data_IF_733664668838
#
_entry.id   IF_733664668838
#
_cell.length_a   1.000
_cell.length_b   1.000
_cell.length_c   1.000
_cell.angle_alpha   90.00
_cell.angle_beta   90.00
_cell.angle_gamma   90.00
#
_symmetry.space_group_name_H-M   'P 1'
#
loop_
_entity.id
_entity.type
_entity.pdbx_description
1 polymer ?
#
# COMPACT_ATOMS: atom_id res chain seq x y z
N UNK A 1 8.24 5.24 24.73
CA UNK A 1 8.18 4.15 23.71
C UNK A 1 7.17 4.87 22.66
N UNK A 2 8.57 4.42 21.64
CA UNK A 2 7.27 5.30 20.20
C UNK A 2 6.13 4.87 19.84
N UNK A 3 5.53 4.83 19.19
CA UNK A 3 4.52 4.34 19.16
C UNK A 3 4.52 3.14 17.70
N UNK A 4 5.40 3.57 17.26
CA UNK A 4 6.07 2.86 15.65
C UNK A 4 7.33 2.03 15.92
N UNK A 5 8.33 2.10 17.07
CA UNK A 5 9.02 1.79 17.45
C UNK A 5 9.47 0.30 17.16
N UNK A 6 10.22 -0.04 16.87
CA UNK A 6 11.07 -1.37 16.12
C UNK A 6 12.36 -1.96 16.78
N UNK A 7 12.36 -3.34 17.04
CA UNK A 7 13.68 -3.78 17.52
C UNK A 7 14.80 -3.52 16.52
N UNK A 8 14.91 -2.73 15.49
CA UNK A 8 15.85 -1.73 14.92
C UNK A 8 16.18 -0.24 15.47
N UNK A 9 15.27 0.29 15.56
CA UNK A 9 15.11 1.50 16.63
C UNK A 9 15.91 1.74 18.01
N UNK A 10 16.26 0.27 18.29
CA UNK A 10 17.27 0.54 19.40
C UNK A 10 18.95 0.49 19.04
N UNK A 11 18.82 0.20 17.32
CA UNK A 11 20.10 -0.17 16.79
C UNK A 11 20.98 1.43 16.67
N UNK A 12 22.21 1.79 16.72
CA UNK A 12 22.78 3.32 16.33
C UNK A 12 22.71 2.44 14.82
N UNK A 13 22.62 3.19 13.85
CA UNK A 13 22.99 3.37 12.48
C UNK A 13 24.00 4.62 12.33
N UNK A 14 25.38 4.29 12.07
CA UNK A 14 26.08 5.48 11.49
C UNK A 14 25.81 5.27 9.89
N UNK A 15 25.39 6.46 9.33
CA UNK A 15 25.22 6.66 8.36
C UNK A 15 26.59 7.55 7.58
N UNK A 16 27.15 7.46 6.72
CA UNK A 16 28.03 8.44 6.13
C UNK A 16 27.75 8.40 4.45
N UNK A 17 28.21 10.26 3.99
CA UNK A 17 27.79 10.05 2.96
C UNK A 17 28.98 10.69 2.52
N UNK A 18 30.10 10.31 1.44
CA UNK A 18 31.17 10.60 0.69
C UNK A 18 31.03 11.20 -1.20
N UNK A 19 31.03 12.20 -0.60
CA UNK A 19 31.28 13.45 -1.74
C UNK A 19 32.39 13.20 -2.77
N UNK A 20 32.26 12.56 -4.23
CA UNK A 20 33.23 12.55 -5.08
C UNK A 20 33.72 13.74 -5.47
N UNK A 21 32.93 14.55 -5.44
CA UNK A 21 32.90 16.35 -6.37
C UNK A 21 33.65 17.49 -5.37
N UNK A 22 34.29 18.05 -5.50
CA UNK A 22 35.15 19.32 -5.74
C UNK A 22 33.99 20.43 -5.08
N UNK A 23 32.74 20.54 -4.69
CA UNK A 23 31.45 20.68 -3.92
C UNK A 23 30.59 19.76 -3.83
N UNK A 24 30.44 20.37 -2.04
CA UNK A 24 29.65 19.87 -1.80
C UNK A 24 27.81 20.50 -2.20
N UNK A 25 26.75 19.16 -2.74
CA UNK A 25 25.71 19.98 -3.23
C UNK A 25 24.77 20.58 -1.74
N UNK A 26 24.51 21.98 -1.74
CA UNK A 26 23.59 22.59 -0.70
C UNK A 26 22.43 21.65 -0.59
N UNK A 27 22.07 21.42 0.58
CA UNK A 27 20.76 20.47 0.85
C UNK A 27 19.42 20.72 0.19
N UNK A 28 19.42 21.75 -0.07
CA UNK A 28 18.14 22.56 -0.94
C UNK A 28 18.14 22.66 -2.32
N UNK A 29 19.36 22.87 -2.98
CA UNK A 29 19.43 22.22 -4.13
C UNK A 29 19.20 20.91 -4.26
N UNK A 30 19.71 20.10 -3.58
CA UNK A 30 19.70 18.46 -3.51
C UNK A 30 18.12 18.37 -3.62
N UNK A 31 17.50 18.74 -2.74
CA UNK A 31 15.87 18.91 -3.04
C UNK A 31 15.10 19.32 -4.33
N UNK A 32 15.54 20.33 -4.16
CA UNK A 32 15.01 20.63 -5.68
C UNK A 32 15.13 19.97 -7.11
N UNK A 33 16.52 19.43 -6.85
CA UNK A 33 16.91 18.53 -8.38
C UNK A 33 16.19 17.43 -7.88
N UNK A 34 15.53 16.85 -6.92
CA UNK A 34 14.90 15.33 -6.68
C UNK A 34 13.23 16.29 -7.27
N UNK A 35 12.92 16.92 -6.79
CA UNK A 35 11.87 17.41 -7.03
C UNK A 35 11.14 17.98 -8.76
N UNK A 36 12.21 18.26 -8.92
CA UNK A 36 12.57 18.90 -10.70
C UNK A 36 12.33 17.44 -11.49
N UNK A 37 13.13 16.19 -11.15
CA UNK A 37 13.15 15.39 -11.78
C UNK A 37 11.97 14.11 -12.33
N UNK A 38 11.26 14.55 -10.90
CA UNK A 38 10.04 13.74 -10.40
C UNK A 38 8.92 14.12 -10.77
N UNK A 39 8.64 15.84 -10.77
CA UNK A 39 7.71 16.75 -11.21
C UNK A 39 6.87 16.49 -12.45
N UNK A 40 7.84 15.72 -13.63
CA UNK A 40 6.85 15.70 -14.92
C UNK A 40 6.47 14.24 -14.84
N UNK A 41 6.79 13.41 -14.13
CA UNK A 41 6.30 12.25 -13.99
C UNK A 41 4.45 12.30 -13.03
N UNK A 42 4.88 13.19 -11.70
CA UNK A 42 3.95 13.21 -10.98
C UNK A 42 3.03 14.04 -11.56
N UNK A 43 3.44 15.26 -12.01
CA UNK A 43 2.12 16.28 -12.56
C UNK A 43 1.90 17.17 -13.83
N UNK A 44 1.47 15.53 -14.70
CA UNK A 44 1.18 15.60 -16.07
C UNK A 44 0.68 16.50 -16.98
N UNK A 45 0.83 17.24 -17.84
CA UNK A 45 -0.07 18.81 -18.40
C UNK A 45 -0.51 17.98 -19.39
N UNK A 46 -0.43 17.03 -19.56
CA UNK A 46 -1.12 16.36 -21.25
C UNK A 46 -1.40 14.80 -21.03
N UNK A 47 -2.61 14.98 -21.99
CA UNK A 47 -3.36 13.14 -21.58
C UNK A 47 -3.59 13.06 -23.38
N UNK A 48 -3.23 11.30 -23.21
CA UNK A 48 -3.14 11.07 -24.71
C UNK A 48 -4.60 10.29 -24.59
N UNK A 49 -5.04 10.33 -26.08
CA UNK A 49 -6.51 9.50 -26.12
C UNK A 49 -7.11 8.73 -25.39
N UNK A 50 -5.63 7.75 -25.81
CA UNK A 50 -5.79 6.49 -24.80
C UNK A 50 -6.39 6.61 -23.27
N UNK A 51 -5.23 7.33 -22.84
CA UNK A 51 -5.64 7.60 -21.90
C UNK A 51 -7.38 8.02 -21.65
N UNK A 52 -7.51 8.62 -22.01
CA UNK A 52 -8.84 9.19 -21.83
C UNK A 52 -9.94 8.25 -21.87
N UNK A 53 -10.38 7.62 -22.93
CA UNK A 53 -11.10 6.48 -23.30
C UNK A 53 -10.67 5.42 -22.26
N UNK A 54 -9.37 5.60 -22.05
CA UNK A 54 -9.41 4.50 -20.72
C UNK A 54 -9.89 4.96 -19.50
N UNK A 55 -9.74 5.98 -19.00
CA UNK A 55 -10.61 6.63 -17.97
C UNK A 55 -12.17 6.19 -18.08
N UNK A 56 -12.74 6.65 -19.26
CA UNK A 56 -13.86 6.57 -19.47
C UNK A 56 -14.69 4.92 -19.31
N UNK A 57 -13.76 3.94 -19.41
CA UNK A 57 -14.06 2.90 -19.20
C UNK A 57 -14.13 2.12 -17.61
N UNK A 58 -12.98 2.68 -16.57
CA UNK A 58 -13.03 2.53 -15.31
C UNK A 58 -14.08 2.77 -15.08
N UNK A 59 -14.77 4.54 -15.74
CA UNK A 59 -15.94 5.03 -14.92
C UNK A 59 -16.88 4.36 -15.46
N UNK A 60 -17.24 4.09 -16.51
CA UNK A 60 -18.31 3.31 -16.90
C UNK A 60 -18.68 1.91 -16.34
N UNK A 61 -17.95 1.03 -16.26
CA UNK A 61 -17.54 -0.31 -15.56
C UNK A 61 -18.09 -0.26 -13.82
N UNK A 62 -18.17 1.31 -13.01
CA UNK A 62 -18.35 1.56 -12.08
C UNK A 62 -19.77 1.65 -11.76
N UNK A 63 -20.24 2.05 -12.97
CA UNK A 63 -22.38 3.00 -13.33
C UNK A 63 -23.07 1.08 -13.13
N UNK A 64 -22.02 0.50 -14.14
CA UNK A 64 -22.72 -1.03 -14.67
C UNK A 64 -22.95 -1.95 -13.10
N UNK A 65 -21.52 -1.62 -12.10
CA UNK A 65 -21.76 -2.25 -10.93
C UNK A 65 -22.36 -2.04 -9.87
N UNK A 66 -22.54 -0.43 -10.11
CA UNK A 66 -23.64 -0.07 -9.13
C UNK A 66 -25.29 -0.32 -9.04
N UNK A 67 -25.83 -0.96 -9.79
CA UNK A 67 -27.36 -1.61 -9.65
C UNK A 67 -27.02 -2.86 -8.95
N UNK A 68 -26.20 -3.51 -8.23
CA UNK A 68 -25.91 -4.48 -7.51
C UNK A 68 -25.65 -4.18 -6.27
N UNK A 69 -25.29 -3.12 -5.50
CA UNK A 69 -24.47 -3.56 -4.27
C UNK A 69 -24.77 -1.67 -4.20
N UNK A 70 -25.19 -1.15 -3.47
CA UNK A 70 -25.10 0.06 -2.22
C UNK A 70 -24.13 -0.21 -1.53
N UNK A 71 -23.28 0.74 -1.55
CA UNK A 71 -22.06 1.10 -0.23
C UNK A 71 -22.88 1.39 1.03
N UNK A 72 -22.63 0.79 1.79
CA UNK A 72 -23.87 0.69 3.33
C UNK A 72 -22.93 2.25 3.98
N UNK A 73 -22.05 3.52 3.14
CA UNK A 73 -21.88 4.44 3.68
C UNK A 73 -22.00 5.51 2.91
N UNK A 74 -22.86 6.30 3.22
CA UNK A 74 -23.58 7.21 2.41
C UNK A 74 -23.05 8.60 2.81
N UNK A 75 -21.72 8.56 3.19
CA UNK A 75 -20.88 9.49 3.95
C UNK A 75 -19.51 9.73 3.30
N UNK A 76 -19.25 9.11 1.90
CA UNK A 76 -18.20 9.14 1.11
C UNK A 76 -18.45 10.48 0.16
N UNK A 77 -16.99 11.01 0.54
CA UNK A 77 -17.18 12.06 0.01
C UNK A 77 -16.85 11.49 -2.02
N UNK A 78 -17.35 12.35 -2.65
CA UNK A 78 -17.38 12.20 -4.40
C UNK A 78 -15.96 11.77 -4.55
N UNK A 79 -15.02 12.48 -4.44
CA UNK A 79 -13.64 12.67 -4.37
C UNK A 79 -12.95 10.86 -4.39
N UNK A 80 -13.46 10.57 -2.74
CA UNK A 80 -13.07 9.71 -2.16
C UNK A 80 -13.40 8.32 -3.61
N UNK A 81 -14.91 8.62 -3.83
CA UNK A 81 -15.75 7.20 -4.46
C UNK A 81 -14.86 7.04 -5.74
N UNK A 82 -14.22 8.08 -6.14
CA UNK A 82 -14.03 7.99 -7.73
C UNK A 82 -11.92 7.76 -7.58
N UNK A 83 -11.34 8.06 -6.71
CA UNK A 83 -10.40 7.50 -6.45
C UNK A 83 -10.35 5.59 -6.30
N UNK A 84 -11.17 5.31 -4.99
CA UNK A 84 -11.12 3.86 -5.01
C UNK A 84 -11.95 3.12 -6.09
N UNK A 85 -12.17 3.72 -6.98
CA UNK A 85 -12.74 3.37 -8.44
C UNK A 85 -11.07 3.19 -9.06
N UNK A 86 -10.20 4.18 -8.93
CA UNK A 86 -9.56 4.07 -10.04
C UNK A 86 -8.47 3.02 -9.12
N UNK A 87 -8.07 2.92 -7.74
CA UNK A 87 -7.45 2.64 -7.13
C UNK A 87 -7.76 0.92 -7.77
N UNK A 88 -9.31 0.50 -7.22
CA UNK A 88 -9.49 -0.84 -7.47
C UNK A 88 -9.48 -1.40 -8.85
N UNK A 89 -9.40 -0.77 -9.88
CA UNK A 89 -9.44 -1.14 -11.20
C UNK A 89 -7.66 -1.25 -11.39
N UNK A 90 -7.26 -0.63 -11.00
CA UNK A 90 -5.42 -0.48 -11.51
C UNK A 90 -4.85 -1.56 -10.90
N UNK A 91 -5.10 -1.65 -9.55
CA UNK A 91 -4.31 -3.13 -8.43
C UNK A 91 -5.10 -4.32 -9.05
N UNK A 92 -6.52 -4.40 -9.55
CA UNK A 92 -6.90 -5.69 -10.24
C UNK A 92 -6.61 -6.06 -11.48
N UNK A 93 -6.10 -5.40 -12.39
CA UNK A 93 -5.69 -5.27 -13.56
C UNK A 93 -4.20 -5.58 -13.87
N UNK A 94 -3.83 -4.35 -13.16
CA UNK A 94 -2.37 -4.16 -13.78
C UNK A 94 -1.18 -4.93 -12.76
N UNK A 95 0.06 -5.58 -13.18
CA UNK A 95 0.84 -6.04 -12.88
C UNK A 95 2.25 -5.20 -13.02
N UNK A 96 2.75 -5.21 -11.79
CA UNK A 96 4.44 -4.33 -11.82
C UNK A 96 5.17 -5.49 -12.02
N UNK A 97 6.29 -4.73 -13.07
CA UNK A 97 7.30 -5.74 -13.17
C UNK A 97 8.82 -4.82 -13.29
N UNK A 98 9.76 -5.23 -12.61
CA UNK A 98 11.29 -4.27 -12.59
C UNK A 98 12.13 -5.40 -13.29
N UNK A 99 12.11 -5.63 -14.66
CA UNK A 99 12.83 -6.45 -15.43
C UNK A 99 14.23 -5.45 -16.07
N UNK A 100 13.89 -4.25 -16.37
CA UNK A 100 14.70 -2.69 -16.54
C UNK A 100 14.69 -2.56 -18.57
N UNK A 101 13.04 -3.39 -18.97
CA UNK A 101 12.36 -2.50 -20.31
C UNK A 101 12.02 -1.75 -19.85
N UNK A 102 12.57 -0.68 -20.84
CA UNK A 102 12.11 0.98 -20.95
C UNK A 102 10.31 1.13 -21.47
N UNK A 103 10.45 0.15 -21.61
CA UNK A 103 8.56 0.33 -22.47
C UNK A 103 8.07 0.34 -21.19
N UNK A 104 7.78 -0.33 -20.51
CA UNK A 104 7.21 -0.45 -18.87
C UNK A 104 6.99 0.80 -18.15
N UNK A 105 8.09 2.04 -18.79
CA UNK A 105 7.09 3.38 -18.06
C UNK A 105 6.90 4.31 -19.27
N UNK A 106 6.37 3.52 -19.89
CA UNK A 106 5.58 4.08 -21.14
C UNK A 106 4.04 3.94 -21.31
N UNK A 107 3.26 5.21 -20.73
CA UNK A 107 1.77 4.97 -20.99
C UNK A 107 0.82 4.46 -21.65
N UNK A 108 1.19 4.57 -22.67
CA UNK A 108 0.80 3.59 -24.11
C UNK A 108 1.02 2.39 -24.45
N UNK A 109 2.20 1.93 -23.60
CA UNK A 109 2.89 0.18 -23.30
C UNK A 109 1.56 -0.07 -22.45
N UNK A 110 1.83 0.54 -20.97
CA UNK A 110 1.18 0.29 -19.89
C UNK A 110 -0.38 0.24 -20.13
N UNK A 111 -1.43 1.18 -20.96
CA UNK A 111 -2.79 1.04 -20.77
C UNK A 111 -3.04 -0.20 -21.76
N UNK A 112 -2.32 -0.62 -22.95
CA UNK A 112 -2.47 -1.87 -23.92
C UNK A 112 -1.99 -3.16 -23.08
N UNK A 113 -0.98 -3.06 -22.22
CA UNK A 113 -0.50 -4.78 -22.04
C UNK A 113 -0.78 -5.04 -20.56
N UNK A 114 -1.07 -3.91 -19.78
CA UNK A 114 -1.63 -3.94 -18.11
C UNK A 114 -0.26 -4.32 -17.08
N UNK A 115 0.36 -4.10 -17.94
CA UNK A 115 1.88 -4.16 -17.25
C UNK A 115 2.98 -2.69 -17.17
N UNK A 116 3.41 -2.45 -16.17
CA UNK A 116 4.06 -1.33 -15.74
C UNK A 116 5.61 -1.49 -14.76
N UNK A 117 6.39 -0.52 -14.61
CA UNK A 117 7.81 -0.55 -13.88
C UNK A 117 6.49 0.49 -12.99
N UNK A 118 7.25 0.44 -11.30
CA UNK A 118 6.86 1.06 -10.06
C UNK A 118 6.75 2.49 -10.89
N UNK A 119 7.41 3.35 -11.35
CA UNK A 119 7.40 4.47 -11.63
C UNK A 119 6.27 4.30 -13.24
N UNK A 120 6.16 3.64 -14.07
CA UNK A 120 5.18 4.06 -15.06
C UNK A 120 3.73 3.85 -14.19
N UNK A 121 3.49 3.10 -13.18
CA UNK A 121 1.88 2.60 -12.25
C UNK A 121 1.97 4.16 -11.64
N UNK A 122 3.06 4.59 -11.54
CA UNK A 122 3.04 6.14 -10.41
C UNK A 122 2.91 6.87 -11.42
N UNK A 123 2.96 7.12 -12.82
CA UNK A 123 3.06 8.00 -13.74
C UNK A 123 1.30 7.68 -14.58
N UNK A 124 0.69 6.15 -14.48
CA UNK A 124 -0.49 6.13 -14.71
C UNK A 124 -1.73 6.81 -13.44
N UNK A 125 -1.32 6.64 -12.59
CA UNK A 125 -1.69 7.27 -11.00
C UNK A 125 -2.01 8.84 -11.29
N UNK A 126 -0.87 9.50 -11.39
CA UNK A 126 -0.44 10.65 -11.25
C UNK A 126 -2.12 11.52 -12.78
N UNK A 127 -1.72 10.23 -13.68
CA UNK A 127 -2.63 10.95 -15.44
C UNK A 127 -3.76 10.70 -14.91
N UNK A 128 -4.36 10.05 -14.11
CA UNK A 128 -5.44 9.53 -13.78
C UNK A 128 -6.28 10.58 -12.94
N UNK A 129 -5.51 10.86 -11.92
CA UNK A 129 -5.93 11.56 -10.66
C UNK A 129 -6.20 13.08 -11.67
N UNK A 130 -4.82 13.65 -11.84
CA UNK A 130 -5.16 14.80 -12.66
C UNK A 130 -6.14 15.14 -13.49
N UNK A 131 -6.19 14.25 -14.53
CA UNK A 131 -7.45 13.93 -15.65
C UNK A 131 -8.41 14.08 -14.71
N UNK A 132 -8.75 13.55 -14.00
CA UNK A 132 -10.06 13.79 -12.77
C UNK A 132 -10.13 15.11 -11.90
N UNK A 133 -9.58 15.75 -11.92
CA UNK A 133 -9.01 17.06 -11.49
C UNK A 133 -9.01 16.89 -10.11
N UNK A 134 -8.81 15.79 -9.60
CA UNK A 134 -8.09 15.55 -8.31
C UNK A 134 -7.18 16.10 -7.40
N UNK A 135 -6.71 16.87 -6.40
CA UNK A 135 -5.89 17.12 -5.77
C UNK A 135 -5.20 16.21 -5.28
N UNK A 136 -3.64 16.46 -5.60
CA UNK A 136 -2.79 15.43 -4.55
C UNK A 136 -1.64 15.99 -4.33
N UNK A 137 -0.73 15.08 -3.53
CA UNK A 137 0.73 15.51 -2.94
C UNK A 137 1.23 14.02 -3.66
N UNK A 138 2.67 14.24 -4.14
CA UNK A 138 3.72 13.51 -4.16
C UNK A 138 4.37 12.96 -3.28
N UNK A 139 3.86 11.72 -2.71
CA UNK A 139 4.88 11.81 -1.13
C UNK A 139 6.04 10.64 -1.46
N UNK A 140 7.27 10.80 -1.25
CA UNK A 140 7.95 10.39 -1.39
C UNK A 140 9.05 10.05 0.51
N UNK A 141 9.38 8.79 0.59
CA UNK A 141 9.81 8.20 1.41
C UNK A 141 10.98 7.49 1.52
N UNK A 142 11.53 6.78 2.86
CA UNK A 142 11.94 5.47 3.00
C UNK A 142 11.33 4.69 3.54
N UNK A 143 11.58 3.05 3.58
CA UNK A 143 11.31 2.09 4.36
C UNK A 143 11.77 2.34 5.72
N UNK A 144 11.47 2.69 6.89
CA UNK A 144 11.89 3.32 8.17
C UNK A 144 12.13 1.90 8.90
N UNK A 145 12.35 0.59 8.54
CA UNK A 145 12.96 -0.89 8.96
C UNK A 145 14.24 -0.85 8.49
N UNK A 146 14.75 -0.43 7.43
CA UNK A 146 16.19 -0.26 6.85
C UNK A 146 16.76 1.10 7.35
N UNK A 147 16.02 2.42 6.96
CA UNK A 147 16.84 3.59 7.45
C UNK A 147 15.58 4.48 7.02
N UNK A 148 15.24 5.31 8.70
CA UNK A 148 14.55 6.60 8.30
C UNK A 148 14.56 7.21 7.70
N UNK A 149 13.69 8.23 7.57
CA UNK A 149 13.96 9.17 6.24
C UNK A 149 14.61 10.58 7.06
N UNK A 150 15.30 10.82 6.93
CA UNK A 150 16.20 12.29 7.72
C UNK A 150 15.98 13.24 6.29
N UNK A 151 15.31 14.42 6.64
CA UNK A 151 15.75 15.61 5.69
C UNK A 151 17.18 16.11 5.55
N UNK A 152 17.78 15.90 6.85
CA UNK A 152 19.24 16.69 6.87
C UNK A 152 20.23 15.18 6.12
N UNK A 153 19.77 14.13 5.71
CA UNK A 153 20.67 13.04 5.36
C UNK A 153 20.05 12.62 4.26
N UNK A 154 20.66 13.77 3.06
CA UNK A 154 19.96 12.90 1.15
C UNK A 154 20.91 12.28 0.78
N UNK A 155 19.86 10.95 1.17
CA UNK A 155 20.26 9.83 0.25
C UNK A 155 19.30 9.17 -0.69
N UNK A 156 19.44 9.50 -2.07
CA UNK A 156 18.69 9.28 -3.10
C UNK A 156 18.16 7.52 -2.90
N UNK A 157 19.86 6.71 -2.45
CA UNK A 157 18.95 5.37 -2.23
C UNK A 157 17.99 4.65 -1.88
N UNK A 158 18.35 5.87 -0.45
CA UNK A 158 16.54 5.27 0.12
C UNK A 158 15.52 5.73 0.50
N UNK A 159 15.06 6.40 -0.67
CA UNK A 159 13.81 7.31 -1.20
C UNK A 159 13.36 6.60 -2.31
N UNK A 160 12.65 4.88 -1.77
CA UNK A 160 11.91 4.07 -2.44
C UNK A 160 10.21 4.21 -2.38
N UNK A 161 10.32 4.58 -1.42
CA UNK A 161 8.60 3.95 -1.75
C UNK A 161 7.86 5.69 -1.97
N UNK A 162 7.21 5.73 -2.74
CA UNK A 162 6.26 6.47 -3.02
C UNK A 162 4.55 6.05 -3.06
N UNK A 163 3.75 7.54 -2.90
CA UNK A 163 2.86 7.36 -2.27
C UNK A 163 2.07 8.79 -2.50
N UNK A 164 0.61 8.82 -2.97
CA UNK A 164 -0.01 10.17 -3.24
C UNK A 164 -0.83 9.93 -2.17
N UNK A 165 -0.60 11.37 -1.77
CA UNK A 165 -1.15 11.85 -0.27
C UNK A 165 -2.68 12.93 -0.90
N UNK A 166 -3.91 12.48 -0.49
CA UNK A 166 -5.16 13.34 -0.82
C UNK A 166 -5.25 14.43 0.29
N UNK A 167 -5.69 15.47 0.61
CA UNK A 167 -5.14 16.46 1.53
C UNK A 167 -6.81 16.74 1.71
N UNK A 168 -7.55 16.73 0.53
CA UNK A 168 -9.55 17.26 0.92
C UNK A 168 -9.87 15.71 1.95
N UNK A 169 -9.61 14.82 1.34
CA UNK A 169 -10.03 13.61 2.27
C UNK A 169 -8.77 12.90 3.62
N UNK A 170 -7.54 13.50 3.80
CA UNK A 170 -6.74 12.97 4.35
C UNK A 170 -6.12 11.54 4.29
N UNK A 171 -6.23 11.32 3.07
CA UNK A 171 -5.92 9.83 3.05
C UNK A 171 -4.60 9.30 1.72
N UNK A 172 -3.95 8.25 1.84
CA UNK A 172 -2.88 7.68 1.07
C UNK A 172 -3.75 7.04 -0.07
N UNK A 173 -3.03 6.63 -1.02
CA UNK A 173 -2.69 5.77 -2.29
C UNK A 173 -1.02 5.05 -2.16
N UNK A 174 -1.42 4.02 -2.41
CA UNK A 174 0.03 3.64 -2.22
C UNK A 174 0.15 2.59 -3.62
N UNK A 175 0.38 3.08 -5.04
CA UNK A 175 -0.07 2.20 -5.86
C UNK A 175 1.02 1.01 -6.09
N UNK A 176 2.11 0.77 -5.69
CA UNK A 176 2.46 -0.44 -6.16
C UNK A 176 2.72 -1.57 -5.06
N UNK A 177 1.72 -0.92 -4.02
CA UNK A 177 1.10 -2.72 -3.75
C UNK A 177 -0.25 -2.94 -3.54
N UNK A 178 -0.57 -4.04 -3.78
CA UNK A 178 -2.08 -4.41 -4.13
C UNK A 178 -2.91 -4.93 -2.27
N UNK A 179 -2.19 -5.09 -1.52
CA UNK A 179 -2.67 -5.46 -0.63
C UNK A 179 -3.34 -4.25 0.30
N UNK A 180 -3.08 -2.81 -0.31
CA UNK A 180 -3.36 -1.56 0.45
C UNK A 180 -3.72 -1.34 -0.70
N UNK A 181 -5.22 -0.49 0.09
CA UNK A 181 -6.21 0.08 -0.61
C UNK A 181 -6.18 1.68 0.03
N UNK A 182 -6.86 2.70 -0.74
CA UNK A 182 -7.32 4.18 -0.23
C UNK A 182 -7.32 4.43 0.66
N UNK A 183 -6.26 4.78 1.35
CA UNK A 183 -6.41 5.20 2.89
C UNK A 183 -5.67 4.97 4.01
N UNK A 184 -5.29 3.80 3.73
CA UNK A 184 -4.13 3.07 4.34
C UNK A 184 -2.89 3.16 3.83
N UNK A 185 -1.35 4.02 4.72
CA UNK A 185 -0.41 3.75 4.88
C UNK A 185 0.30 2.37 5.44
N UNK A 186 1.46 1.93 4.27
CA UNK A 186 1.85 0.91 4.92
C UNK A 186 2.79 0.55 5.81
N UNK A 187 2.48 -0.12 7.21
CA UNK A 187 3.09 0.16 8.24
C UNK A 187 5.16 0.73 8.65
N UNK A 188 5.46 -0.02 7.09
CA UNK A 188 6.93 0.22 6.70
C UNK A 188 7.15 2.10 7.09
N UNK A 189 6.12 2.61 6.51
CA UNK A 189 6.18 4.42 6.28
C UNK A 189 5.45 4.73 7.46
N UNK A 190 4.86 4.53 7.98
CA UNK A 190 4.16 5.11 9.01
C UNK A 190 4.98 5.88 10.33
N UNK A 191 4.74 7.18 10.65
CA UNK A 191 5.99 7.45 11.57
C UNK A 191 7.04 7.83 11.01
N UNK A 192 7.70 7.64 9.89
CA UNK A 192 8.41 8.07 9.07
C UNK A 192 8.19 9.33 8.81
N UNK A 193 9.32 10.07 8.29
CA UNK A 193 9.14 11.67 7.44
C UNK A 193 9.49 11.47 6.14
N UNK A 194 8.32 12.13 5.17
CA UNK A 194 8.51 11.76 4.04
C UNK A 194 8.81 13.43 3.24
N UNK A 195 9.12 13.24 2.21
CA UNK A 195 9.06 14.63 0.95
C UNK A 195 7.31 14.89 0.49
N UNK A 196 6.56 15.92 0.93
CA UNK A 196 5.51 16.14 0.11
C UNK A 196 5.63 16.90 -0.94
N UNK A 197 5.40 16.80 -2.37
CA UNK A 197 5.40 17.73 -3.39
C UNK A 197 4.06 17.89 -4.10
N UNK A 198 3.90 19.19 -4.08
CA UNK A 198 2.23 19.36 -5.01
C UNK A 198 2.77 19.61 -6.54
N UNK A 199 1.46 20.68 -7.34
CA UNK A 199 1.79 20.75 -8.54
C UNK A 199 1.95 22.10 -8.81
N UNK A 200 2.55 22.87 -7.61
CA UNK A 200 3.08 24.03 -7.84
C UNK A 200 4.76 24.20 -7.62
N UNK A 201 5.27 22.68 -7.89
CA UNK A 201 6.30 22.83 -7.47
C UNK A 201 6.69 22.74 -6.36
N UNK A 202 6.00 23.28 -5.29
CA UNK A 202 6.33 23.64 -3.94
C UNK A 202 6.33 21.99 -3.21
N UNK A 203 7.37 21.98 -2.01
CA UNK A 203 7.45 21.00 -1.42
C UNK A 203 8.01 21.31 0.19
N UNK A 204 7.69 20.37 1.08
CA UNK A 204 7.73 20.19 2.40
C UNK A 204 8.04 18.99 3.04
N UNK A 205 8.58 18.88 4.04
CA UNK A 205 8.62 17.59 5.43
C UNK A 205 8.10 17.57 6.14
N UNK A 206 7.06 16.37 6.00
CA UNK A 206 6.22 16.37 7.41
C UNK A 206 6.33 14.56 7.89
N UNK A 207 6.03 14.29 8.97
CA UNK A 207 5.49 13.10 9.49
C UNK A 207 4.37 12.52 8.80
N UNK A 208 4.80 11.21 8.17
CA UNK A 208 3.52 10.43 7.43
C UNK A 208 2.57 9.74 8.36
N UNK A 209 1.67 10.23 8.91
CA UNK A 209 0.78 9.91 10.15
C UNK A 209 -0.93 9.52 9.18
N UNK A 210 -1.31 8.32 9.78
CA UNK A 210 -3.31 8.41 9.77
C UNK A 210 -4.01 8.59 10.38
N UNK A 211 -4.95 9.56 10.01
CA UNK A 211 -5.43 10.38 11.12
C UNK A 211 -6.74 9.79 11.56
N UNK A 212 -7.18 8.08 11.54
CA UNK A 212 -7.94 7.50 12.06
C UNK A 212 -7.09 6.33 12.45
N UNK A 213 -7.28 6.40 13.80
CA UNK A 213 -6.63 5.29 14.83
C UNK A 213 -6.75 3.72 14.38
N UNK A 214 -6.75 3.21 13.83
CA UNK A 214 -7.02 1.47 13.91
C UNK A 214 -5.88 1.10 14.40
N UNK A 215 -6.56 0.48 15.43
CA UNK A 215 -5.60 -0.44 15.65
C UNK A 215 -5.65 -1.64 14.90
N UNK A 216 -3.90 -2.41 15.05
CA UNK A 216 -4.26 -3.39 14.63
C UNK A 216 -3.96 -4.81 15.54
N UNK A 217 -5.04 -5.73 15.21
CA UNK A 217 -5.15 -6.67 16.98
C UNK A 217 -5.66 -7.80 16.15
N UNK A 218 -4.72 -8.41 17.11
CA UNK A 218 -5.32 -10.07 17.05
C UNK A 218 -6.35 -10.41 18.37
N UNK A 219 -7.26 -10.74 18.17
CA UNK A 219 -8.41 -11.53 19.31
C UNK A 219 -8.30 -12.93 18.82
N UNK A 220 -7.80 -13.64 20.10
CA UNK A 220 -8.00 -15.45 19.57
C UNK A 220 -9.05 -15.99 20.84
N UNK A 221 -9.90 -16.91 20.46
CA UNK A 221 -10.79 -17.36 20.84
C UNK A 221 -10.63 -18.82 20.86
N UNK A 222 -9.82 -19.62 22.45
CA UNK A 222 -9.93 -21.27 22.11
C UNK A 222 -10.55 -22.20 22.90
N UNK A 223 -11.68 -22.64 22.62
CA UNK A 223 -12.00 -24.10 23.31
C UNK A 223 -11.75 -24.99 23.31
N UNK A 224 -11.30 -25.77 24.51
CA UNK A 224 -10.91 -27.13 24.14
C UNK A 224 -11.74 -27.80 25.01
N UNK A 225 -12.29 -28.84 24.48
CA UNK A 225 -13.24 -29.91 24.72
C UNK A 225 -12.14 -31.55 25.10
N UNK A 226 -11.93 -32.35 26.09
CA UNK A 226 -11.46 -33.04 26.68
C UNK A 226 -12.45 -34.27 26.42
N UNK A 227 -12.01 -35.05 25.56
CA UNK A 227 -13.08 -36.18 24.94
C UNK A 227 -12.65 -37.09 25.83
N UNK A 228 -11.51 -37.43 26.47
CA UNK A 228 -10.55 -39.07 26.82
C UNK A 228 -9.51 -38.10 27.58
N UNK A 229 -8.47 -38.98 28.43
CA UNK A 229 -7.57 -38.37 29.22
C UNK A 229 -6.33 -38.21 28.22
N UNK A 230 -6.40 -38.53 26.77
CA UNK A 230 -5.14 -38.08 25.82
C UNK A 230 -5.75 -37.34 24.80
N UNK A 231 -6.87 -37.39 24.37
CA UNK A 231 -7.54 -36.72 23.26
C UNK A 231 -8.37 -35.25 23.80
N UNK A 232 -7.92 -33.87 23.11
CA UNK A 232 -8.80 -32.92 23.34
C UNK A 232 -9.21 -32.38 21.75
N UNK A 233 -10.34 -31.67 22.07
CA UNK A 233 -11.07 -31.08 20.26
C UNK A 233 -10.69 -30.07 20.87
N UNK A 234 -9.73 -29.05 19.92
CA UNK A 234 -10.25 -27.73 20.19
C UNK A 234 -10.30 -26.79 19.19
N UNK A 235 -11.33 -26.12 19.52
CA UNK A 235 -11.58 -25.02 18.39
C UNK A 235 -11.12 -23.50 18.59
N UNK A 236 -10.76 -22.96 17.72
CA UNK A 236 -10.10 -21.34 17.71
C UNK A 236 -10.77 -20.83 16.97
N UNK A 237 -10.81 -19.61 16.86
CA UNK A 237 -11.40 -18.03 16.08
C UNK A 237 -10.23 -17.87 16.31
N UNK A 238 -9.53 -16.84 15.32
CA UNK A 238 -8.71 -15.74 15.45
C UNK A 238 -9.21 -14.85 14.21
N UNK A 239 -9.38 -13.55 14.94
CA UNK A 239 -9.69 -12.41 14.34
C UNK A 239 -8.65 -11.44 14.40
N UNK A 240 -8.38 -11.01 13.25
CA UNK A 240 -7.03 -9.71 12.66
C UNK A 240 -7.92 -9.13 12.57
N UNK A 241 -7.22 -7.57 12.85
CA UNK A 241 -7.49 -6.51 12.45
C UNK A 241 -6.42 -5.09 11.56
N UNK A 242 -7.06 -4.46 10.84
CA UNK A 242 -5.40 -3.30 10.97
C UNK A 242 -4.99 -3.68 9.55
N UNK A 243 -3.41 -4.10 10.03
CA UNK A 243 -2.59 -4.07 9.46
C UNK A 243 -1.85 -5.48 9.04
N UNK A 244 -2.69 -6.46 10.77
CA UNK A 244 -2.59 -7.84 10.49
C UNK A 244 -3.64 -8.55 9.74
N UNK A 245 -4.55 -7.68 9.32
CA UNK A 245 -5.72 -8.31 8.25
C UNK A 245 -5.03 -8.15 7.10
N UNK A 246 -4.27 -7.09 7.12
CA UNK A 246 -3.63 -6.84 5.60
C UNK A 246 -2.50 -7.75 5.05
N UNK A 247 -1.92 -7.88 6.19
CA UNK A 247 -0.85 -8.91 6.18
C UNK A 247 -1.28 -10.48 6.03
N UNK A 248 -2.06 -10.66 6.46
CA UNK A 248 -3.00 -12.41 6.58
C UNK A 248 -3.40 -12.48 4.90
N UNK A 249 -4.28 -11.40 4.81
CA UNK A 249 -4.64 -11.65 2.90
C UNK A 249 -3.57 -11.51 2.07
N UNK A 250 -2.67 -10.43 2.26
CA UNK A 250 -1.30 -10.64 0.84
C UNK A 250 -0.59 -12.12 1.48
N UNK A 251 -0.32 -12.49 2.52
CA UNK A 251 0.19 -14.13 2.75
C UNK A 251 -0.61 -14.55 2.35
N UNK A 252 -2.26 -15.18 2.26
CA UNK A 252 -2.99 -16.56 2.08
C UNK A 252 -2.56 -15.78 0.27
N UNK A 253 -2.93 -14.93 -0.61
CA UNK A 253 -2.86 -14.08 -1.91
C UNK A 253 -1.61 -15.23 -2.11
N UNK A 254 -0.52 -15.05 -2.01
CA UNK A 254 0.87 -15.43 -2.49
C UNK A 254 0.79 -16.47 -2.11
N UNK A 255 0.56 -17.68 -1.00
CA UNK A 255 0.24 -18.99 -0.72
C UNK A 255 -0.58 -19.78 -1.40
N UNK A 256 -1.34 -19.24 -2.08
CA UNK A 256 -2.36 -19.80 -3.40
C UNK A 256 -1.43 -19.70 -4.25
N UNK A 257 -0.46 -19.40 -4.48
CA UNK A 257 0.36 -19.49 -5.57
C UNK A 257 1.79 -20.68 -5.71
N UNK A 258 2.02 -21.02 -3.70
CA UNK A 258 2.96 -21.58 -3.64
C UNK A 258 2.72 -22.98 -3.18
N UNK A 259 1.63 -23.12 -1.74
CA UNK A 259 1.14 -23.91 -1.36
C UNK A 259 0.54 -23.77 -0.18
N UNK A 260 -0.79 -24.42 -0.12
CA UNK A 260 -1.50 -24.04 0.78
C UNK A 260 -1.75 -24.32 2.19
N UNK A 261 -0.98 -26.06 1.99
CA UNK A 261 -0.86 -26.28 3.34
C UNK A 261 0.56 -25.54 4.42
N UNK A 262 1.18 -24.56 3.65
CA UNK A 262 1.72 -23.97 4.68
C UNK A 262 1.33 -22.67 5.23
N UNK A 263 0.77 -22.14 4.56
CA UNK A 263 -0.28 -20.85 5.22
C UNK A 263 -1.40 -21.66 6.87
N UNK A 264 -1.77 -22.86 5.74
CA UNK A 264 -2.79 -23.23 7.01
C UNK A 264 -1.95 -23.53 8.21
N UNK A 265 -0.25 -24.11 8.10
CA UNK A 265 0.30 -24.22 9.47
C UNK A 265 0.96 -23.13 9.99
N UNK A 266 1.20 -22.10 8.94
CA UNK A 266 1.59 -21.10 9.92
C UNK A 266 0.10 -20.28 10.52
N UNK A 267 -1.06 -20.07 10.40
CA UNK A 267 -1.96 -20.03 10.56
C UNK A 267 -2.59 -20.56 12.23
N UNK A 268 -2.31 -21.86 12.01
CA UNK A 268 -3.01 -22.98 13.14
C UNK A 268 -2.12 -23.67 13.60
N UNK A 269 -0.39 -22.85 14.09
CA UNK A 269 0.24 -23.26 14.34
C UNK A 269 0.06 -22.56 16.37
N UNK A 270 -0.36 -23.72 16.57
CA UNK A 270 -0.40 -23.19 18.32
C UNK A 270 0.84 -23.79 19.13
N UNK A 271 2.00 -24.37 18.27
CA UNK A 271 2.73 -24.77 19.28
C UNK A 271 2.50 -26.61 19.71
N UNK A 272 1.54 -26.47 19.27
CA UNK A 272 0.54 -28.27 20.27
C UNK A 272 1.76 -29.39 19.22
N UNK A 273 2.67 -29.90 19.53
CA UNK A 273 3.54 -31.22 18.89
C UNK A 273 1.76 -32.33 18.54
N UNK A 274 1.71 -32.92 17.40
CA UNK A 274 0.84 -33.93 17.23
C UNK A 274 -0.79 -33.45 17.31
N UNK A 275 -1.18 -32.47 16.63
CA UNK A 275 -2.25 -31.58 16.10
C UNK A 275 -2.76 -32.70 14.99
N UNK A 276 -3.90 -32.45 14.75
CA UNK A 276 -4.15 -32.96 13.83
C UNK A 276 -5.53 -31.64 13.35
N UNK A 277 -5.63 -30.95 12.05
CA UNK A 277 -6.18 -30.08 11.03
C UNK A 277 -7.48 -30.97 11.24
N UNK A 278 -8.62 -30.89 11.45
CA UNK A 278 -10.18 -31.53 11.00
C UNK A 278 -10.52 -30.54 9.92
N UNK A 279 -10.93 -29.62 10.39
CA UNK A 279 -11.30 -28.16 9.26
C UNK A 279 -10.87 -26.92 9.71
N UNK A 280 -11.01 -26.40 9.27
CA UNK A 280 -10.66 -25.02 8.41
C UNK A 280 -11.32 -24.01 7.95
N UNK A 281 -11.43 -22.63 8.40
CA UNK A 281 -12.41 -21.80 7.38
C UNK A 281 -11.33 -20.77 7.38
N UNK A 282 -11.82 -19.50 6.36
CA UNK A 282 -11.32 -18.34 6.73
C UNK A 282 -12.60 -17.13 5.82
N UNK A 283 -12.46 -16.55 6.66
CA UNK A 283 -13.51 -15.08 6.22
C UNK A 283 -13.11 -13.86 6.16
N UNK A 284 -13.37 -13.42 4.92
CA UNK A 284 -13.08 -11.96 4.50
C UNK A 284 -11.52 -12.18 4.13
N UNK A 285 -11.62 -12.91 3.19
CA UNK A 285 -9.97 -13.53 2.71
C UNK A 285 -9.47 -12.78 1.31
N UNK A 286 -10.38 -12.12 0.83
CA UNK A 286 -10.26 -11.43 -0.51
C UNK A 286 -9.56 -10.26 -0.55
N UNK A 287 -8.20 -10.28 -0.90
CA UNK A 287 -7.79 -8.92 -0.94
C UNK A 287 -7.95 -7.73 -1.82
N UNK A 288 -9.11 -8.09 -2.60
CA UNK A 288 -9.73 -7.36 -3.51
C UNK A 288 -10.71 -6.77 -3.19
N UNK A 289 -11.37 -7.27 -1.70
CA UNK A 289 -12.50 -6.36 -1.18
C UNK A 289 -12.84 -5.37 -1.20
N UNK A 290 -13.55 -4.42 -1.44
CA UNK A 290 -13.90 -2.78 -0.96
C UNK A 290 -13.63 -2.81 0.30
N UNK A 291 -14.41 -3.63 1.49
CA UNK A 291 -14.47 -3.12 2.67
C UNK A 291 -13.32 -3.60 3.85
N UNK A 292 -12.18 -2.39 3.83
CA UNK A 292 -10.87 -2.76 4.55
C UNK A 292 -11.33 -2.83 6.00
N UNK A 293 -12.94 -2.56 6.73
CA UNK A 293 -13.11 -3.05 8.21
C UNK A 293 -13.56 -4.12 8.67
N UNK A 294 -13.60 -5.27 7.66
CA UNK A 294 -13.72 -6.25 8.12
C UNK A 294 -12.62 -7.36 8.32
N UNK A 295 -12.50 -7.57 9.69
CA UNK A 295 -11.60 -8.55 10.11
C UNK A 295 -11.39 -10.03 9.17
N UNK A 296 -10.22 -10.07 9.15
CA UNK A 296 -9.39 -11.28 8.62
C UNK A 296 -9.52 -12.25 9.65
N UNK A 297 -10.84 -13.13 9.87
CA UNK A 297 -10.82 -14.49 10.45
C UNK A 297 -10.66 -15.82 10.01
N UNK A 298 -9.66 -16.57 10.60
CA UNK A 298 -9.62 -17.54 10.37
C UNK A 298 -10.73 -18.63 11.66
N UNK A 299 -11.21 -19.73 11.44
CA UNK A 299 -11.82 -20.55 12.21
C UNK A 299 -11.56 -22.06 12.26
#
# INVERSE_FOLDING_TARGET
>A
NEEYSTLQANRVNISYQCYLADKVTPQNEFWENINESIYPIAFPKKYSKELIEFNEIILNEFKLTKSNAEPQNKYLSKTFKKINIIDNYIKNNFTIQENGNADLSRLDYILKNKKGSNIGIVQLYSSLLSYNNIDYELLITSNRYFNRFDPDFFNPDNLREILFYIPEIKKYIIPDKKEYRVGEAPFNVLGNYGIYMDKNKDYYFSTIIENDKKYSTINRTINVDFKKMKEAVISETQEFTGHWAITNRAMLNLSNNLNSDEFKDYLTTSGIKGKKIIEYSIINKDIYQPNYNNPFVVK
#
